data_IF_500901690040
#
_entry.id   IF_500901690040
#
_cell.length_a   1.000
_cell.length_b   1.000
_cell.length_c   1.000
_cell.angle_alpha   90.00
_cell.angle_beta   90.00
_cell.angle_gamma   90.00
#
_symmetry.space_group_name_H-M   'P 1'
#
loop_
_entity.id
_entity.type
_entity.pdbx_description
1 polymer ?
#
# COMPACT_ATOMS: atom_id res chain seq x y z
N UNK A 1 -37.73 -0.94 1.27
CA UNK A 1 -36.02 -1.07 1.28
C UNK A 1 -35.23 -0.11 1.70
N UNK A 2 -34.20 -0.51 2.54
CA UNK A 2 -33.23 0.51 3.31
C UNK A 2 -32.56 1.44 2.32
N UNK A 3 -32.87 2.86 2.48
CA UNK A 3 -32.64 3.51 1.36
C UNK A 3 -30.61 4.15 2.22
N UNK A 4 -30.47 3.29 1.03
CA UNK A 4 -28.97 3.91 1.21
C UNK A 4 -28.85 5.54 1.43
N UNK A 5 -28.88 6.54 1.74
CA UNK A 5 -28.35 7.57 1.58
C UNK A 5 -26.86 7.87 0.55
N UNK A 6 -26.27 8.01 -0.06
CA UNK A 6 -25.65 8.36 -0.85
C UNK A 6 -25.28 10.06 -1.71
N UNK A 7 -24.31 10.53 -0.95
CA UNK A 7 -23.46 11.61 -1.91
C UNK A 7 -22.47 12.07 -2.06
N UNK A 8 -22.23 11.07 -3.32
CA UNK A 8 -20.78 10.92 -4.35
C UNK A 8 -20.00 12.07 -5.30
N UNK A 9 -18.58 11.83 -5.05
CA UNK A 9 -18.10 13.59 -5.81
C UNK A 9 -18.13 12.45 -7.30
N UNK A 10 -18.47 13.15 -8.25
CA UNK A 10 -18.60 12.72 -9.73
C UNK A 10 -17.80 13.28 -11.03
N UNK A 11 -17.40 13.12 -11.35
CA UNK A 11 -16.71 13.09 -13.02
C UNK A 11 -17.44 14.41 -13.59
N UNK A 12 -16.63 14.67 -14.02
CA UNK A 12 -15.75 15.56 -14.59
C UNK A 12 -14.85 16.30 -13.65
N UNK A 13 -15.34 16.42 -12.18
CA UNK A 13 -15.01 17.35 -11.49
C UNK A 13 -14.05 16.87 -10.23
N UNK A 14 -13.74 15.20 -9.98
CA UNK A 14 -13.36 14.95 -8.98
C UNK A 14 -11.78 15.12 -8.45
N UNK A 15 -11.27 15.93 -9.76
CA UNK A 15 -9.98 15.48 -9.24
C UNK A 15 -9.67 17.75 -9.53
N UNK A 16 -10.11 18.37 -9.32
CA UNK A 16 -10.23 19.88 -8.93
C UNK A 16 -10.36 20.33 -7.55
N UNK A 17 -9.96 20.68 -7.23
CA UNK A 17 -9.81 21.68 -5.90
C UNK A 17 -10.87 22.63 -5.84
N UNK A 18 -11.20 23.09 -7.02
CA UNK A 18 -12.09 24.74 -7.06
C UNK A 18 -12.95 23.85 -7.91
N UNK A 19 -14.56 24.18 -7.56
CA UNK A 19 -15.37 23.52 -8.48
C UNK A 19 -15.71 22.23 -9.13
N UNK A 20 -16.00 21.36 -7.65
CA UNK A 20 -16.71 20.19 -7.34
C UNK A 20 -18.14 19.75 -7.89
N UNK A 21 -18.12 18.55 -8.72
CA UNK A 21 -19.82 17.88 -8.99
C UNK A 21 -20.38 16.86 -8.10
N UNK A 22 -21.71 16.83 -7.06
CA UNK A 22 -21.80 16.01 -6.44
C UNK A 22 -22.93 15.51 -7.42
N UNK A 23 -23.12 14.31 -6.95
CA UNK A 23 -24.77 13.52 -6.79
C UNK A 23 -25.28 12.78 -5.55
N UNK A 24 -26.20 13.13 -5.32
CA UNK A 24 -26.93 12.42 -4.12
C UNK A 24 -28.15 11.39 -5.02
N UNK A 25 -27.81 10.29 -4.45
CA UNK A 25 -28.19 9.39 -4.76
C UNK A 25 -28.99 9.23 -6.22
N UNK A 26 -30.19 9.19 -6.79
CA UNK A 26 -30.46 9.13 -7.91
C UNK A 26 -31.21 10.39 -8.98
N UNK A 27 -30.32 11.88 -7.46
CA UNK A 27 -30.93 12.98 -8.33
C UNK A 27 -30.14 13.51 -9.26
N UNK A 28 -30.42 14.95 -10.05
CA UNK A 28 -29.74 14.87 -11.02
C UNK A 28 -28.25 15.56 -10.36
N UNK A 29 -26.98 15.38 -10.81
CA UNK A 29 -26.00 15.90 -10.54
C UNK A 29 -25.60 17.69 -10.19
N UNK A 30 -24.80 18.17 -9.20
CA UNK A 30 -25.17 19.47 -8.96
C UNK A 30 -23.45 20.14 -9.03
N UNK A 31 -23.37 21.06 -9.78
CA UNK A 31 -21.83 21.31 -9.46
C UNK A 31 -21.97 22.56 -8.86
N UNK A 32 -20.85 22.97 -8.49
CA UNK A 32 -20.73 23.92 -6.74
C UNK A 32 -19.14 25.02 -7.47
N UNK A 33 -19.22 25.78 -8.16
CA UNK A 33 -18.68 26.49 -9.17
C UNK A 33 -17.11 27.47 -7.71
N UNK A 34 -16.49 27.40 -7.81
CA UNK A 34 -15.55 28.15 -6.69
C UNK A 34 -15.50 27.69 -5.28
N UNK A 35 -16.36 27.21 -5.05
CA UNK A 35 -16.37 25.98 -3.79
C UNK A 35 -15.05 25.08 -3.47
N UNK A 36 -14.42 25.01 -2.34
CA UNK A 36 -13.10 24.21 -1.91
C UNK A 36 -14.05 22.50 -2.13
N UNK A 37 -12.97 22.03 -2.50
CA UNK A 37 -13.45 20.75 -2.32
C UNK A 37 -13.73 19.96 -0.77
N UNK A 38 -12.54 19.88 -0.10
CA UNK A 38 -12.36 19.81 1.08
C UNK A 38 -13.47 20.01 2.13
N UNK A 39 -14.15 21.48 1.89
CA UNK A 39 -15.01 22.17 2.39
C UNK A 39 -16.39 21.66 2.14
N UNK A 40 -16.84 21.62 1.07
CA UNK A 40 -17.79 20.87 0.48
C UNK A 40 -18.41 19.71 1.06
N UNK A 41 -17.10 18.70 1.13
CA UNK A 41 -17.12 17.39 1.70
C UNK A 41 -17.46 17.51 3.25
N UNK A 42 -16.77 18.34 3.80
CA UNK A 42 -17.14 18.86 4.86
C UNK A 42 -19.19 18.65 5.54
N UNK A 43 -18.86 19.86 4.62
CA UNK A 43 -20.83 20.41 4.80
C UNK A 43 -21.23 19.13 4.59
N UNK A 44 -21.22 18.64 3.74
CA UNK A 44 -21.95 16.70 3.46
C UNK A 44 -21.61 16.18 4.49
N UNK A 45 -20.80 16.22 5.21
CA UNK A 45 -20.23 14.93 5.99
C UNK A 45 -21.02 14.89 7.28
N UNK A 46 -21.01 16.48 7.60
CA UNK A 46 -21.21 17.28 8.45
C UNK A 46 -23.00 16.95 8.59
N UNK A 47 -23.56 17.30 7.43
CA UNK A 47 -25.38 16.91 7.55
C UNK A 47 -25.88 15.65 7.23
N UNK A 48 -24.72 14.59 6.28
CA UNK A 48 -25.20 13.24 6.79
C UNK A 48 -25.28 12.99 8.44
N UNK A 49 -23.98 13.22 9.23
CA UNK A 49 -24.05 13.41 10.67
C UNK A 49 -25.21 13.77 11.31
N UNK A 50 -26.00 14.96 10.85
CA UNK A 50 -26.74 15.18 11.30
C UNK A 50 -28.45 14.30 10.99
N UNK A 51 -28.50 14.10 10.06
CA UNK A 51 -29.47 12.87 9.44
C UNK A 51 -29.30 11.94 10.02
N UNK A 52 -28.13 11.22 10.59
CA UNK A 52 -28.11 9.87 11.36
C UNK A 52 -27.84 10.06 12.33
N UNK A 53 -27.81 11.40 13.23
CA UNK A 53 -28.41 11.29 14.30
C UNK A 53 -29.84 11.73 14.89
N UNK A 54 -30.46 11.97 14.08
CA UNK A 54 -31.92 12.59 14.29
C UNK A 54 -32.74 11.23 13.55
N UNK A 55 -32.04 10.00 13.26
CA UNK A 55 -32.89 8.96 12.88
C UNK A 55 -33.53 8.50 13.58
N UNK A 56 -35.01 8.32 13.43
CA UNK A 56 -36.22 7.85 14.32
C UNK A 56 -36.37 6.65 14.94
N UNK A 57 -35.44 5.78 14.06
CA UNK A 57 -35.29 4.13 13.86
C UNK A 57 -33.78 3.92 14.96
N UNK A 58 -33.57 4.53 15.41
CA UNK A 58 -32.03 4.15 15.66
C UNK A 58 -31.06 3.58 14.87
N UNK A 59 -31.18 2.92 14.11
CA UNK A 59 -30.02 1.91 13.06
C UNK A 59 -28.73 2.47 13.11
N UNK A 60 -27.96 1.66 13.38
CA UNK A 60 -26.81 1.89 12.75
C UNK A 60 -26.30 2.74 11.00
N UNK A 61 -24.98 3.92 11.56
CA UNK A 61 -24.77 4.35 10.18
C UNK A 61 -23.68 3.77 9.98
N UNK A 62 -23.18 3.94 8.43
CA UNK A 62 -21.85 4.01 7.77
C UNK A 62 -21.67 4.85 7.21
N UNK A 63 -20.29 5.82 6.93
CA UNK A 63 -19.97 6.96 6.00
C UNK A 63 -18.84 6.82 5.85
N UNK A 64 -18.78 7.24 4.43
CA UNK A 64 -16.84 7.19 3.69
C UNK A 64 -16.96 8.25 3.19
N UNK A 65 -16.08 9.22 4.02
CA UNK A 65 -15.74 10.51 3.82
C UNK A 65 -14.30 10.44 2.67
N UNK A 66 -14.33 11.14 1.74
CA UNK A 66 -13.23 10.73 0.88
C UNK A 66 -13.30 12.54 -0.15
N UNK A 67 -12.21 13.21 0.78
CA UNK A 67 -12.17 14.43 0.27
C UNK A 67 -10.79 14.14 -1.12
N UNK A 68 -10.43 15.00 -1.67
CA UNK A 68 -9.95 15.24 -2.94
C UNK A 68 -7.87 15.44 -1.92
N UNK A 69 -8.11 16.18 -1.21
CA UNK A 69 -6.61 16.73 -0.40
C UNK A 69 -6.52 15.30 0.14
N UNK A 70 -4.86 15.64 -0.06
CA UNK A 70 -3.73 16.17 -0.88
C UNK A 70 -3.15 15.42 -2.62
N UNK A 71 -4.23 15.05 -3.15
CA UNK A 71 -3.87 14.63 -4.67
C UNK A 71 -3.79 15.77 -4.84
N UNK A 72 -2.77 15.33 -6.05
CA UNK A 72 -1.97 16.11 -6.94
C UNK A 72 -3.82 16.94 -7.93
N UNK A 73 -3.96 17.97 -8.63
CA UNK A 73 -5.12 18.52 -9.30
C UNK A 73 -4.45 18.43 -10.56
N UNK A 74 -5.81 17.43 -11.40
CA UNK A 74 -5.98 16.92 -12.64
C UNK A 74 -6.98 17.68 -13.33
N UNK A 75 -6.27 17.66 -14.36
CA UNK A 75 -7.11 18.76 -15.55
C UNK A 75 -7.35 18.05 -16.84
N UNK A 76 -8.11 17.17 -17.68
CA UNK A 76 -8.17 16.97 -19.17
C UNK A 76 -7.93 18.19 -19.68
N UNK A 77 -6.91 18.19 -20.53
CA UNK A 77 -7.37 18.92 -21.71
C UNK A 77 -7.16 18.19 -22.90
N UNK A 78 -7.07 19.16 -24.17
CA UNK A 78 -7.01 18.68 -25.49
C UNK A 78 -5.58 17.81 -25.65
N UNK A 79 -4.74 18.40 -25.27
CA UNK A 79 -3.32 17.44 -24.83
C UNK A 79 -3.64 16.17 -24.25
N UNK A 80 -4.16 16.10 -23.38
CA UNK A 80 -4.48 14.87 -22.87
C UNK A 80 -3.97 15.50 -20.88
N UNK A 81 -3.90 14.42 -20.00
CA UNK A 81 -4.24 14.68 -18.81
C UNK A 81 -3.10 15.30 -18.11
N UNK A 82 -3.29 16.33 -17.41
CA UNK A 82 -2.33 16.81 -16.91
C UNK A 82 -2.71 17.09 -15.29
N UNK A 83 -1.09 17.50 -14.40
CA UNK A 83 -1.13 17.27 -13.36
C UNK A 83 -0.74 18.09 -12.94
N UNK A 84 -0.94 18.86 -11.43
CA UNK A 84 -0.67 19.88 -11.05
C UNK A 84 -0.09 19.88 -9.53
N UNK A 85 0.76 20.48 -8.95
CA UNK A 85 0.31 20.99 -7.24
C UNK A 85 -0.89 21.04 -6.55
N UNK A 86 -1.25 20.00 -5.37
CA UNK A 86 -2.21 20.61 -4.88
C UNK A 86 -2.46 21.71 -4.76
N UNK A 87 -3.58 22.13 -4.78
CA UNK A 87 -4.32 23.63 -4.64
C UNK A 87 -4.72 24.08 -3.18
N UNK A 88 -3.93 24.65 -2.13
CA UNK A 88 -4.63 24.56 -0.70
C UNK A 88 -6.11 25.81 -0.50
N UNK A 89 -6.39 25.20 0.76
CA UNK A 89 -7.66 26.55 0.72
C UNK A 89 -7.17 27.94 1.20
N UNK A 90 -7.52 29.01 0.33
CA UNK A 90 -7.00 29.81 0.59
C UNK A 90 -6.75 30.59 2.02
N UNK A 91 -7.44 29.98 2.99
CA UNK A 91 -7.17 30.01 4.19
C UNK A 91 -5.68 29.41 4.73
N UNK A 92 -5.23 29.00 4.16
CA UNK A 92 -4.12 27.69 4.49
C UNK A 92 -2.65 27.91 3.42
N UNK A 93 -3.05 29.21 2.51
CA UNK A 93 -2.01 28.88 1.40
C UNK A 93 -0.43 29.44 1.64
N UNK A 94 -0.45 30.20 2.71
CA UNK A 94 0.93 30.42 3.33
C UNK A 94 1.42 29.67 4.96
N UNK A 95 0.64 28.93 4.47
CA UNK A 95 1.36 27.73 6.04
C UNK A 95 2.63 27.29 5.47
N UNK A 96 3.27 26.53 6.11
CA UNK A 96 4.59 25.77 6.24
C UNK A 96 5.75 26.72 5.22
N UNK A 97 6.05 28.20 5.34
CA UNK A 97 6.87 28.54 4.08
C UNK A 97 8.18 28.36 3.84
N UNK A 98 8.72 27.85 4.85
CA UNK A 98 10.21 26.61 5.05
C UNK A 98 10.21 25.20 4.93
N UNK A 99 9.01 24.63 5.28
CA UNK A 99 9.03 23.06 4.91
C UNK A 99 9.65 22.71 3.48
N UNK A 100 10.56 21.73 3.56
CA UNK A 100 11.00 20.77 2.61
C UNK A 100 10.67 19.66 2.54
N UNK A 101 11.04 19.01 1.41
CA UNK A 101 10.83 17.46 1.71
C UNK A 101 11.56 16.63 2.21
N UNK A 102 11.38 15.86 2.91
CA UNK A 102 12.73 14.91 4.22
C UNK A 102 13.72 14.65 3.20
N UNK A 103 15.10 15.14 3.34
CA UNK A 103 16.23 14.65 2.42
C UNK A 103 16.79 13.34 3.32
N UNK A 104 16.19 12.39 2.98
CA UNK A 104 16.25 10.75 3.39
C UNK A 104 17.41 10.53 2.58
N UNK A 105 18.16 9.12 2.88
CA UNK A 105 18.62 8.06 1.93
C UNK A 105 18.57 7.97 0.85
N UNK A 106 17.34 8.08 0.91
CA UNK A 106 16.71 7.41 -0.88
C UNK A 106 16.21 8.80 -1.99
N UNK A 107 16.36 10.12 -0.93
CA UNK A 107 16.23 11.11 -2.11
C UNK A 107 17.17 11.43 -2.93
N UNK A 108 17.05 11.18 -4.44
CA UNK A 108 17.91 11.82 -5.17
C UNK A 108 19.36 11.40 -5.09
N UNK A 109 19.85 10.29 -5.09
CA UNK A 109 21.08 9.52 -4.82
C UNK A 109 21.67 9.72 -6.04
N UNK A 110 22.84 10.05 -6.42
CA UNK A 110 24.09 10.16 -6.58
C UNK A 110 24.26 8.54 -7.98
N UNK A 111 24.01 7.52 -7.39
CA UNK A 111 23.61 6.61 -8.32
C UNK A 111 22.21 6.47 -8.21
N UNK A 112 21.57 5.55 -9.67
CA UNK A 112 20.34 5.32 -9.79
C UNK A 112 20.26 3.72 -8.97
N UNK A 113 19.23 3.12 -8.91
CA UNK A 113 18.90 2.05 -8.85
C UNK A 113 19.34 1.44 -10.30
N UNK A 114 19.45 0.19 -9.70
CA UNK A 114 20.08 -0.67 -10.84
C UNK A 114 19.14 -1.95 -11.25
N UNK A 115 17.69 -1.71 -11.26
CA UNK A 115 16.75 -2.34 -11.63
C UNK A 115 15.61 -1.67 -12.73
N UNK A 116 14.93 -2.76 -13.63
CA UNK A 116 14.04 -1.79 -14.37
C UNK A 116 14.29 -0.36 -14.92
N UNK A 117 12.87 0.15 -15.60
CA UNK A 117 13.16 1.58 -15.98
C UNK A 117 13.75 2.39 -14.92
N UNK A 118 14.01 2.01 -13.26
CA UNK A 118 14.81 2.73 -12.61
C UNK A 118 16.02 3.21 -12.75
N UNK A 119 16.79 2.56 -13.85
CA UNK A 119 18.53 2.57 -13.86
C UNK A 119 18.26 3.43 -15.34
N UNK A 120 17.68 3.92 -15.40
CA UNK A 120 17.21 5.13 -16.86
C UNK A 120 17.46 6.45 -16.10
N UNK A 121 16.78 6.28 -14.64
CA UNK A 121 16.40 7.82 -14.14
C UNK A 121 17.76 8.35 -14.21
N UNK A 122 17.76 10.19 -14.57
CA UNK A 122 18.50 11.55 -14.40
C UNK A 122 18.85 11.35 -13.16
N UNK A 123 19.51 12.12 -12.32
CA UNK A 123 19.42 12.47 -11.48
C UNK A 123 18.75 13.87 -11.11
N UNK A 124 18.22 13.96 -9.84
CA UNK A 124 17.07 15.65 -10.12
C UNK A 124 18.12 16.66 -9.94
N UNK A 125 17.71 17.75 -10.76
CA UNK A 125 18.81 18.64 -10.88
C UNK A 125 17.93 20.08 -9.58
N UNK A 126 19.02 21.25 -9.76
CA UNK A 126 18.39 21.80 -8.35
C UNK A 126 17.03 22.55 -8.70
N UNK A 127 16.98 22.86 -9.84
CA UNK A 127 15.21 23.18 -10.38
C UNK A 127 14.02 22.42 -10.05
N UNK A 128 14.21 21.08 -9.85
CA UNK A 128 13.14 20.27 -9.51
C UNK A 128 13.13 19.83 -8.86
N UNK A 129 14.19 19.97 -7.84
CA UNK A 129 14.68 19.83 -6.55
C UNK A 129 13.62 20.86 -5.87
N UNK A 130 14.35 22.10 -6.41
CA UNK A 130 13.23 23.47 -5.52
C UNK A 130 12.05 23.13 -5.57
N UNK A 131 11.52 22.57 -7.32
CA UNK A 131 10.43 22.89 -7.53
C UNK A 131 9.23 21.47 -6.32
N UNK A 132 10.19 20.21 -6.31
CA UNK A 132 9.69 19.36 -5.35
C UNK A 132 9.38 19.64 -3.99
N UNK A 133 10.27 21.01 -3.45
CA UNK A 133 10.13 21.35 -2.10
C UNK A 133 8.84 22.24 -2.25
N UNK A 134 8.22 23.20 -3.22
CA UNK A 134 7.05 23.63 -3.07
C UNK A 134 6.01 22.85 -3.73
N UNK A 135 6.08 21.76 -4.58
CA UNK A 135 5.18 20.57 -4.10
C UNK A 135 4.57 20.00 -2.84
N UNK A 136 5.42 19.93 -1.78
CA UNK A 136 5.44 19.58 -0.76
C UNK A 136 4.87 20.15 0.45
N UNK A 137 5.60 21.69 0.17
CA UNK A 137 4.44 22.73 0.53
C UNK A 137 2.82 22.19 0.40
N UNK A 138 2.64 22.15 -1.00
CA UNK A 138 1.61 22.58 -1.45
C UNK A 138 0.84 21.66 -0.90
N UNK A 139 1.36 20.56 -0.91
CA UNK A 139 0.55 19.13 -0.28
C UNK A 139 0.25 19.44 1.42
N UNK A 140 0.89 19.82 1.94
CA UNK A 140 1.13 20.16 3.60
C UNK A 140 -0.26 20.82 3.71
N UNK A 141 -0.07 22.06 2.84
CA UNK A 141 -1.36 23.20 2.96
C UNK A 141 -2.59 22.51 2.76
N UNK A 142 -2.40 22.03 1.94
CA UNK A 142 -3.63 21.43 1.36
C UNK A 142 -4.24 20.35 2.42
N UNK A 143 -3.11 19.75 3.18
CA UNK A 143 -3.50 18.52 4.09
C UNK A 143 -4.59 19.22 5.63
N UNK A 144 -3.64 20.55 5.93
CA UNK A 144 -4.26 21.47 6.61
C UNK A 144 -6.00 21.62 6.82
N UNK A 145 -6.24 21.89 5.19
CA UNK A 145 -7.75 21.87 5.33
C UNK A 145 -8.66 20.79 5.90
N UNK A 146 -7.62 19.22 5.65
CA UNK A 146 -8.30 17.87 5.72
C UNK A 146 -8.09 18.00 7.55
N UNK A 147 -7.52 18.40 7.78
CA UNK A 147 -7.19 19.04 9.45
C UNK A 147 -8.49 19.06 9.82
N UNK A 148 -8.86 20.43 9.52
CA UNK A 148 -10.07 20.92 9.61
C UNK A 148 -11.27 20.40 9.86
N UNK A 149 -11.30 19.69 9.04
CA UNK A 149 -12.80 18.91 8.44
C UNK A 149 -12.95 17.66 9.38
N UNK A 150 -11.88 17.04 9.55
CA UNK A 150 -11.28 15.60 10.89
C UNK A 150 -12.09 16.75 12.02
N UNK A 151 -11.23 17.70 12.57
CA UNK A 151 -11.91 18.53 13.97
C UNK A 151 -12.91 18.50 13.48
N UNK A 152 -13.68 19.37 12.89
CA UNK A 152 -15.32 19.36 12.67
C UNK A 152 -16.27 18.48 13.00
N UNK A 153 -15.75 16.98 11.95
CA UNK A 153 -16.61 15.75 12.00
C UNK A 153 -16.60 15.59 13.66
N UNK A 154 -15.02 14.78 14.23
CA UNK A 154 -15.07 15.25 15.84
C UNK A 154 -15.91 15.60 16.63
N UNK A 155 -15.80 17.16 16.71
CA UNK A 155 -17.10 17.73 17.17
C UNK A 155 -18.16 18.15 16.81
N UNK A 156 -19.11 17.82 15.75
CA UNK A 156 -20.03 17.03 15.47
C UNK A 156 -20.29 15.64 16.15
N UNK A 157 -19.27 14.77 15.72
CA UNK A 157 -19.92 13.37 16.70
C UNK A 157 -20.31 13.87 18.40
N UNK A 158 -19.12 14.50 19.06
CA UNK A 158 -19.02 15.06 20.32
C UNK A 158 -21.00 15.27 20.50
N UNK A 159 -21.12 16.97 20.03
CA UNK A 159 -22.11 17.45 20.11
C UNK A 159 -23.46 16.87 20.14
N UNK A 160 -23.60 15.97 19.18
CA UNK A 160 -24.29 14.86 18.92
C UNK A 160 -24.80 13.88 19.69
N UNK A 161 -23.64 13.73 21.07
CA UNK A 161 -22.99 12.51 21.99
C UNK A 161 -23.26 11.04 21.10
N UNK A 162 -23.05 11.06 19.69
CA UNK A 162 -22.23 9.90 19.07
C UNK A 162 -20.57 9.40 19.40
N UNK A 163 -19.88 10.67 20.03
CA UNK A 163 -18.33 10.21 19.66
C UNK A 163 -17.74 9.10 20.46
N UNK A 164 -18.51 8.36 21.51
CA UNK A 164 -18.40 7.22 22.19
C UNK A 164 -19.11 5.72 21.59
N UNK A 165 -20.06 5.98 20.75
CA UNK A 165 -20.00 5.02 19.65
C UNK A 165 -20.25 4.65 18.40
N UNK A 166 -18.76 5.52 17.66
CA UNK A 166 -18.83 5.26 16.77
C UNK A 166 -17.06 5.35 16.72
N UNK A 167 -16.82 3.86 15.53
CA UNK A 167 -15.91 3.61 14.87
C UNK A 167 -15.55 4.96 13.95
N UNK A 168 -13.87 5.27 14.61
CA UNK A 168 -13.37 6.51 12.81
C UNK A 168 -12.11 5.75 12.94
N UNK A 169 -11.87 5.36 11.69
CA UNK A 169 -10.87 4.72 10.72
C UNK A 169 -10.21 5.79 10.00
N UNK A 170 -9.14 6.30 9.88
CA UNK A 170 -8.20 6.88 9.06
C UNK A 170 -7.44 6.61 8.40
N UNK A 171 -7.80 6.40 6.95
CA UNK A 171 -6.15 5.98 5.92
C UNK A 171 -5.93 6.58 4.89
N UNK A 172 -5.28 6.26 3.85
CA UNK A 172 -5.52 6.58 2.38
C UNK A 172 -5.06 5.42 1.49
N UNK A 173 -5.07 5.98 0.35
CA UNK A 173 -5.17 4.42 -1.02
C UNK A 173 -3.82 4.30 -1.31
N UNK A 174 -2.77 5.12 -0.86
CA UNK A 174 -1.31 5.28 -1.22
C UNK A 174 -0.78 5.96 -0.67
N UNK A 175 1.34 5.76 -0.37
CA UNK A 175 1.73 6.97 -0.48
C UNK A 175 2.12 7.55 -1.12
N UNK A 176 3.27 8.89 -1.02
CA UNK A 176 3.87 9.20 -2.06
C UNK A 176 4.58 9.92 -2.23
N UNK A 177 5.69 9.47 -3.28
CA UNK A 177 7.34 9.65 -3.48
C UNK A 177 7.24 10.82 -3.83
N UNK A 178 8.08 11.54 -3.38
CA UNK A 178 8.58 13.18 -3.95
C UNK A 178 10.47 13.34 -4.11
N UNK A 179 10.81 12.59 -5.50
CA UNK A 179 12.69 12.88 -5.34
C UNK A 179 13.10 11.55 -4.60
N UNK A 180 12.37 10.84 -4.13
CA UNK A 180 13.18 9.12 -3.48
C UNK A 180 13.61 8.66 -4.72
N UNK A 181 14.80 7.44 -4.57
CA UNK A 181 14.93 7.34 -5.48
C UNK A 181 15.05 7.90 -7.41
N UNK A 182 15.55 8.81 -7.30
CA UNK A 182 15.08 10.00 -8.18
C UNK A 182 13.97 9.77 -8.94
N UNK A 183 12.72 9.25 -8.38
CA UNK A 183 11.33 9.56 -9.09
C UNK A 183 10.85 10.99 -8.93
N UNK A 184 10.01 11.89 -9.66
CA UNK A 184 9.70 12.61 -9.30
C UNK A 184 8.21 12.99 -8.57
N UNK A 185 7.62 13.65 -8.36
CA UNK A 185 6.56 13.58 -7.52
C UNK A 185 4.84 12.47 -7.89
N UNK A 186 4.70 11.90 -7.44
CA UNK A 186 3.82 10.91 -7.73
C UNK A 186 3.89 9.33 -7.10
N UNK A 187 3.16 8.16 -7.45
CA UNK A 187 2.83 6.90 -6.79
C UNK A 187 3.30 6.24 -7.94
N UNK A 188 2.60 4.50 -7.46
CA UNK A 188 2.60 3.36 -8.39
C UNK A 188 4.21 2.49 -8.28
N UNK A 189 5.07 3.04 -7.11
CA UNK A 189 6.20 2.00 -6.69
C UNK A 189 6.14 1.26 -5.97
N UNK A 190 6.80 0.33 -5.52
CA UNK A 190 6.86 -0.75 -4.27
C UNK A 190 7.82 -0.14 -3.24
N UNK A 191 8.40 1.22 -3.17
CA UNK A 191 8.79 1.47 -1.68
C UNK A 191 8.66 2.01 -0.82
N UNK A 192 8.69 2.05 0.43
CA UNK A 192 7.90 2.28 1.53
C UNK A 192 7.27 4.01 1.33
N UNK A 193 7.81 4.91 0.07
CA UNK A 193 7.02 6.00 0.19
C UNK A 193 5.51 5.74 -0.25
N UNK A 194 5.21 5.21 -1.12
CA UNK A 194 4.23 4.79 -1.52
C UNK A 194 2.91 3.54 -0.77
N UNK A 195 4.08 2.61 -0.24
CA UNK A 195 2.87 1.72 0.45
C UNK A 195 3.29 1.56 1.85
N UNK A 196 3.88 2.31 2.50
CA UNK A 196 3.34 2.62 3.77
C UNK A 196 2.86 3.13 4.20
N UNK A 197 1.55 3.79 4.61
CA UNK A 197 0.39 4.14 4.56
C UNK A 197 0.27 4.83 6.12
N UNK A 198 -0.32 5.74 6.32
CA UNK A 198 -1.10 6.17 8.08
C UNK A 198 -2.52 5.21 8.17
N UNK A 199 -2.73 4.24 9.05
CA UNK A 199 -3.78 3.77 9.14
C UNK A 199 -3.38 4.24 11.15
N UNK A 200 -4.71 4.71 11.36
CA UNK A 200 -5.48 4.79 12.19
C UNK A 200 -7.02 4.65 12.86
N UNK A 201 -7.56 3.98 14.33
CA UNK A 201 -8.83 3.62 14.34
C UNK A 201 -8.91 4.05 15.72
N UNK A 202 -9.92 4.81 15.94
CA UNK A 202 -10.32 5.24 17.38
C UNK A 202 -11.72 4.36 17.72
N UNK A 203 -12.72 4.19 18.74
CA UNK A 203 -13.75 3.92 18.85
C UNK A 203 -13.73 2.81 19.86
N UNK A 204 -15.22 2.62 20.31
CA UNK A 204 -15.02 1.64 21.70
C UNK A 204 -14.36 0.59 21.66
N UNK A 205 -13.81 0.40 22.72
CA UNK A 205 -13.08 -0.39 22.89
C UNK A 205 -11.81 -0.98 22.32
N UNK A 206 -11.37 0.29 21.79
CA UNK A 206 -10.38 0.52 21.27
C UNK A 206 -9.21 0.82 22.28
N UNK A 207 -8.00 0.36 22.36
CA UNK A 207 -6.97 0.59 23.43
C UNK A 207 -6.56 2.23 22.79
N UNK A 208 -6.24 2.97 23.51
CA UNK A 208 -4.51 4.19 23.36
C UNK A 208 -3.63 3.54 23.14
N UNK A 209 -2.95 3.59 22.24
CA UNK A 209 -1.35 3.28 21.72
C UNK A 209 -1.25 3.21 20.47
N UNK A 210 -0.24 2.45 20.12
CA UNK A 210 0.02 1.52 18.74
C UNK A 210 0.66 0.55 18.99
N UNK A 211 0.41 -0.21 17.68
CA UNK A 211 0.37 -1.84 17.72
C UNK A 211 1.42 -1.86 15.97
N UNK A 212 2.49 -2.38 16.44
CA UNK A 212 2.96 -2.69 14.77
C UNK A 212 2.42 -4.27 14.43
N UNK A 213 1.41 -4.52 13.40
CA UNK A 213 0.99 -5.03 13.14
C UNK A 213 0.95 -5.28 11.29
N UNK A 214 1.34 -6.46 10.95
CA UNK A 214 1.12 -6.12 8.87
C UNK A 214 0.27 -6.14 8.46
N UNK A 215 -0.42 -4.92 7.58
CA UNK A 215 -1.96 -5.01 7.28
C UNK A 215 -1.95 -4.57 5.81
N UNK A 216 -2.95 -5.08 5.11
CA UNK A 216 -3.13 -4.32 3.39
C UNK A 216 -4.70 -3.80 3.88
N UNK A 217 -5.39 -2.92 2.87
CA UNK A 217 -6.75 -2.61 2.34
C UNK A 217 -7.49 -3.66 2.66
N UNK A 218 -6.97 -4.93 2.28
CA UNK A 218 -8.48 -5.96 1.68
C UNK A 218 -8.62 -6.57 3.37
N UNK A 219 -7.68 -6.20 4.43
CA UNK A 219 -8.24 -6.32 5.70
C UNK A 219 -9.00 -5.85 6.87
N UNK A 220 -9.68 -4.25 5.68
CA UNK A 220 -10.07 -3.35 6.13
C UNK A 220 -12.23 -3.79 6.34
N UNK A 221 -12.62 -4.39 5.11
CA UNK A 221 -13.80 -5.13 5.19
C UNK A 221 -14.60 -6.00 5.76
N UNK A 222 -13.48 -7.58 6.58
CA UNK A 222 -13.43 -7.90 7.89
C UNK A 222 -13.48 -7.28 8.89
N UNK A 223 -12.06 -6.31 8.99
CA UNK A 223 -12.38 -5.29 10.43
C UNK A 223 -13.78 -4.63 10.33
N UNK A 224 -13.82 -4.62 9.65
CA UNK A 224 -15.09 -3.39 9.86
C UNK A 224 -16.89 -4.17 9.76
N UNK A 225 -16.37 -5.89 9.19
CA UNK A 225 -17.66 -6.82 9.71
C UNK A 225 -17.07 -7.03 10.81
N UNK A 226 -16.04 -7.69 11.71
CA UNK A 226 -15.75 -7.95 13.17
C UNK A 226 -16.28 -7.08 14.21
N UNK A 227 -15.96 -5.49 13.99
CA UNK A 227 -16.48 -4.38 14.86
C UNK A 227 -17.89 -3.84 14.73
N UNK A 228 -18.94 -4.48 13.72
CA UNK A 228 -20.26 -4.18 13.08
C UNK A 228 -20.75 -5.40 13.32
N UNK A 229 -20.09 -6.64 14.44
CA UNK A 229 -20.84 -8.24 14.84
C UNK A 229 -21.39 -8.92 13.45
N UNK A 230 -21.07 -8.47 11.95
CA UNK A 230 -21.33 -9.61 10.97
C UNK A 230 -20.38 -10.62 11.03
N UNK A 231 -21.18 -11.46 10.47
CA UNK A 231 -20.80 -13.22 10.38
C UNK A 231 -19.20 -12.41 9.19
N UNK A 232 -18.04 -13.14 9.36
CA UNK A 232 -17.16 -12.95 8.17
C UNK A 232 -17.04 -13.79 7.24
N UNK A 233 -17.01 -13.48 6.17
CA UNK A 233 -17.33 -14.01 4.54
C UNK A 233 -15.92 -15.28 4.20
N UNK A 234 -16.05 -15.99 3.66
CA UNK A 234 -14.97 -17.44 3.72
C UNK A 234 -14.16 -16.62 2.21
N UNK A 235 -14.50 -15.82 1.48
CA UNK A 235 -14.18 -15.24 0.15
C UNK A 235 -13.86 -14.10 0.52
N UNK A 236 -13.25 -13.73 1.76
CA UNK A 236 -12.70 -12.18 1.98
C UNK A 236 -10.90 -12.63 1.67
N UNK A 237 -10.40 -11.94 1.54
CA UNK A 237 -8.64 -12.30 0.89
C UNK A 237 -8.34 -11.56 2.09
N UNK A 238 -8.61 -10.54 3.31
CA UNK A 238 -8.26 -10.51 4.02
C UNK A 238 -8.41 -10.72 5.61
N UNK A 239 -8.33 -10.44 6.69
CA UNK A 239 -8.24 -10.98 7.87
C UNK A 239 -8.47 -9.56 8.84
N UNK A 240 -9.45 -9.69 10.04
CA UNK A 240 -9.84 -8.61 10.89
C UNK A 240 -8.81 -8.37 11.34
N UNK A 241 -8.31 -7.09 11.66
CA UNK A 241 -7.13 -6.32 11.73
C UNK A 241 -7.53 -6.55 14.06
N UNK A 242 -6.10 -6.93 14.45
CA UNK A 242 -6.42 -7.16 15.94
C UNK A 242 -6.60 -5.71 16.52
N UNK A 243 -7.65 -5.32 16.50
CA UNK A 243 -8.10 -3.63 16.92
C UNK A 243 -8.61 -3.83 18.70
N UNK A 244 -9.57 -4.38 18.90
CA UNK A 244 -9.57 -4.44 20.64
C UNK A 244 -8.79 -5.36 21.54
N UNK A 245 -7.78 -6.54 20.85
CA UNK A 245 -6.85 -6.78 21.41
C UNK A 245 -5.93 -7.39 20.83
N UNK A 246 -5.07 -5.97 20.89
CA UNK A 246 -3.89 -5.57 20.65
C UNK A 246 -2.21 -7.31 21.24
N UNK A 247 -3.01 -8.18 21.84
CA UNK A 247 -2.25 -8.98 22.29
C UNK A 247 -2.43 -9.99 21.74
N UNK A 248 -3.12 -10.43 20.74
CA UNK A 248 -3.06 -11.42 19.72
C UNK A 248 -1.96 -11.53 18.78
N UNK A 249 -1.49 -12.72 18.75
CA UNK A 249 -0.11 -13.67 18.09
C UNK A 249 -0.79 -13.25 16.65
N UNK A 250 0.40 -12.61 16.07
CA UNK A 250 0.33 -12.46 14.63
C UNK A 250 0.04 -13.63 14.07
N UNK A 251 -0.69 -13.27 13.24
CA UNK A 251 -1.31 -14.46 12.62
C UNK A 251 -0.81 -14.87 10.96
N UNK A 252 -0.20 -13.65 10.19
CA UNK A 252 -0.03 -13.02 9.32
C UNK A 252 1.22 -12.10 8.68
N UNK A 253 1.97 -12.58 8.18
CA UNK A 253 3.54 -11.75 8.25
C UNK A 253 3.25 -11.40 6.76
N UNK A 254 2.45 -11.69 5.99
CA UNK A 254 2.89 -10.85 4.40
C UNK A 254 1.54 -9.45 4.03
N UNK A 255 2.56 -8.60 3.58
CA UNK A 255 1.31 -7.68 2.86
C UNK A 255 2.03 -7.97 1.32
N UNK A 256 1.04 -8.27 0.31
CA UNK A 256 0.79 -8.40 -1.01
C UNK A 256 0.80 -6.81 -1.72
N UNK A 257 1.92 -6.68 -2.77
CA UNK A 257 1.95 -5.07 -3.02
C UNK A 257 2.45 -5.26 -4.91
N UNK A 258 1.49 -5.10 -6.01
CA UNK A 258 1.19 -5.50 -6.99
C UNK A 258 0.91 -3.85 -7.84
N UNK A 259 1.32 -3.94 -9.15
CA UNK A 259 1.58 -2.79 -10.08
C UNK A 259 1.34 -3.13 -11.59
N UNK A 260 0.42 -2.82 -12.51
CA UNK A 260 0.49 -3.37 -13.83
C UNK A 260 0.02 -1.96 -14.21
N UNK A 261 0.40 -0.77 -15.21
CA UNK A 261 -0.52 0.31 -15.94
C UNK A 261 0.89 0.23 -17.03
N UNK A 262 0.23 0.82 -17.99
CA UNK A 262 0.84 2.32 -19.40
C UNK A 262 0.57 3.50 -18.63
N UNK A 263 0.19 3.94 -17.77
CA UNK A 263 -0.55 5.12 -17.22
C UNK A 263 0.02 5.53 -16.44
N UNK A 264 1.25 4.82 -15.55
CA UNK A 264 1.82 5.57 -14.60
C UNK A 264 2.46 6.86 -15.13
N UNK A 265 1.87 7.74 -14.55
CA UNK A 265 2.10 9.77 -14.66
C UNK A 265 3.04 9.97 -13.45
N UNK A 266 4.17 10.48 -13.73
CA UNK A 266 4.22 11.45 -12.87
C UNK A 266 3.62 12.87 -12.84
N UNK A 267 3.34 12.97 -11.19
CA UNK A 267 2.34 14.28 -11.20
C UNK A 267 2.42 15.35 -11.14
N UNK A 268 3.67 15.95 -11.48
CA UNK A 268 4.15 17.22 -11.76
C UNK A 268 4.53 17.92 -12.96
N UNK A 269 4.67 18.89 -12.87
CA UNK A 269 5.17 20.11 -14.26
C UNK A 269 6.16 19.63 -14.82
N UNK A 270 7.03 18.81 -14.39
CA UNK A 270 8.62 18.29 -14.86
C UNK A 270 8.73 17.09 -14.93
N UNK A 271 7.28 16.06 -14.45
CA UNK A 271 6.86 14.88 -15.07
C UNK A 271 7.35 14.20 -16.35
N UNK A 272 7.33 13.04 -16.50
CA UNK A 272 7.61 12.42 -17.96
C UNK A 272 5.88 12.34 -18.36
N UNK A 273 5.51 13.40 -19.86
CA UNK A 273 4.57 13.92 -20.20
C UNK A 273 3.91 12.12 -20.57
N UNK A 274 4.29 11.23 -20.93
CA UNK A 274 4.17 10.46 -21.86
C UNK A 274 4.70 9.31 -20.66
N UNK A 275 3.78 7.87 -21.16
CA UNK A 275 3.53 6.69 -20.63
C UNK A 275 5.19 6.26 -20.09
N UNK A 276 5.29 5.63 -18.29
CA UNK A 276 6.56 5.25 -18.05
C UNK A 276 6.40 3.48 -18.22
N UNK A 277 7.11 3.27 -19.61
CA UNK A 277 7.52 1.84 -19.35
C UNK A 277 8.00 1.06 -18.40
N UNK A 278 7.70 -0.54 -18.43
CA UNK A 278 8.54 -1.12 -17.72
C UNK A 278 8.72 -0.74 -16.35
N UNK A 279 7.13 -0.36 -15.78
CA UNK A 279 7.18 -0.38 -14.58
C UNK A 279 5.96 -1.63 -13.32
N UNK A 280 5.73 -2.60 -14.29
CA UNK A 280 4.86 -3.70 -14.06
C UNK A 280 5.98 -3.90 -12.66
N UNK A 281 5.05 -4.87 -11.94
CA UNK A 281 6.13 -5.92 -10.48
C UNK A 281 4.98 -6.34 -9.69
N UNK A 282 5.39 -7.26 -8.79
CA UNK A 282 4.61 -8.21 -7.67
C UNK A 282 5.60 -7.65 -6.94
N UNK A 283 5.27 -7.59 -5.58
CA UNK A 283 6.24 -7.11 -4.40
C UNK A 283 5.34 -7.79 -3.16
N UNK A 284 5.94 -7.81 -2.04
CA UNK A 284 5.79 -8.53 -0.93
C UNK A 284 6.47 -7.88 0.29
N UNK A 285 5.83 -7.36 1.08
CA UNK A 285 6.22 -7.61 2.41
C UNK A 285 6.58 -8.44 3.28
N UNK A 286 7.30 -8.91 4.14
CA UNK A 286 7.44 -9.85 4.97
C UNK A 286 7.88 -9.21 6.17
N UNK A 287 7.00 -9.21 7.46
CA UNK A 287 7.15 -8.86 8.49
C UNK A 287 6.78 -9.40 9.84
N UNK A 288 7.78 -10.94 10.03
CA UNK A 288 7.65 -11.55 11.39
C UNK A 288 8.38 -11.52 12.63
N UNK A 289 8.68 -12.65 13.30
CA UNK A 289 9.35 -12.36 14.69
C UNK A 289 11.06 -12.65 13.69
N UNK A 290 11.79 -11.59 13.96
CA UNK A 290 13.05 -11.49 13.69
C UNK A 290 13.33 -11.15 12.16
N UNK A 291 12.05 -10.83 11.56
CA UNK A 291 12.83 -10.20 9.81
C UNK A 291 11.52 -9.21 9.19
N UNK A 292 12.20 -8.01 8.51
CA UNK A 292 11.20 -7.42 7.98
C UNK A 292 12.00 -7.17 6.71
N UNK A 293 11.43 -7.61 5.68
CA UNK A 293 11.60 -8.34 4.38
C UNK A 293 11.00 -7.66 3.47
N UNK A 294 11.68 -6.94 2.39
CA UNK A 294 10.71 -6.39 1.04
C UNK A 294 11.71 -7.07 -0.12
N UNK A 295 10.56 -7.98 -1.20
CA UNK A 295 10.75 -8.45 -2.24
C UNK A 295 10.19 -8.61 -3.65
N UNK A 296 10.97 -8.12 -4.65
CA UNK A 296 9.98 -7.21 -5.67
C UNK A 296 10.78 -8.20 -6.85
N UNK A 297 9.99 -8.86 -8.17
CA UNK A 297 10.10 -8.93 -9.56
C UNK A 297 9.43 -8.15 -10.36
N UNK A 298 10.11 -7.47 -10.96
CA UNK A 298 9.65 -6.61 -12.28
C UNK A 298 9.74 -7.18 -13.65
N UNK A 299 8.57 -6.37 -14.60
CA UNK A 299 8.52 -7.57 -15.60
C UNK A 299 9.86 -7.39 -16.14
N UNK A 300 10.78 -6.63 -16.26
CA UNK A 300 12.25 -7.22 -16.73
C UNK A 300 12.86 -8.88 -16.44
N UNK A 301 12.29 -9.02 -15.81
CA UNK A 301 12.36 -10.23 -14.47
C UNK A 301 13.55 -10.31 -13.47
N UNK A 302 14.12 -8.78 -13.21
CA UNK A 302 15.44 -8.39 -12.61
C UNK A 302 14.57 -8.20 -11.38
N UNK A 303 15.00 -8.73 -9.77
CA UNK A 303 14.46 -9.07 -8.53
C UNK A 303 15.27 -7.93 -8.10
N UNK A 304 14.73 -7.55 -6.98
CA UNK A 304 15.47 -6.93 -5.34
C UNK A 304 14.75 -7.12 -4.46
N UNK A 305 16.08 -7.40 -3.53
CA UNK A 305 15.36 -7.85 -2.19
C UNK A 305 16.05 -6.83 -0.73
N UNK A 306 15.92 -6.52 0.27
CA UNK A 306 16.04 -5.49 0.73
C UNK A 306 15.61 -5.70 2.35
N UNK A 307 16.66 -5.62 2.77
CA UNK A 307 16.11 -5.89 4.95
C UNK A 307 16.04 -4.54 5.22
N UNK A 308 14.45 -4.63 5.59
CA UNK A 308 13.57 -3.01 6.44
C UNK A 308 13.63 -2.96 7.72
N UNK A 309 14.96 -4.09 8.66
CA UNK A 309 14.75 -3.47 9.99
C UNK A 309 15.00 -2.03 10.44
N UNK A 310 14.50 -1.81 10.80
CA UNK A 310 14.74 -0.32 11.58
C UNK A 310 15.81 -0.32 12.34
N UNK A 311 17.05 0.41 11.89
CA UNK A 311 17.94 0.69 13.00
C UNK A 311 17.34 0.97 14.41
N UNK A 312 17.30 0.55 15.64
CA UNK A 312 17.02 1.10 16.64
C UNK A 312 18.64 2.55 16.53
N UNK A 313 18.33 3.71 17.32
CA UNK A 313 19.58 5.08 16.92
C UNK A 313 21.13 4.42 17.69
N UNK A 314 20.87 3.38 18.48
CA UNK A 314 21.72 2.99 19.24
C UNK A 314 22.24 1.43 18.70
N UNK A 315 21.89 0.75 17.97
CA UNK A 315 22.09 -0.66 17.78
C UNK A 315 23.24 -0.77 17.07
N UNK A 316 24.46 -1.46 17.89
CA UNK A 316 25.20 -1.56 16.94
C UNK A 316 25.71 -3.15 16.57
N UNK A 317 24.87 -3.81 16.00
CA UNK A 317 24.74 -4.64 15.60
C UNK A 317 23.67 -5.05 14.48
N UNK A 318 23.73 -4.92 13.24
CA UNK A 318 23.48 -5.52 11.95
C UNK A 318 23.56 -4.39 10.65
N UNK A 319 24.76 -4.31 10.10
CA UNK A 319 24.99 -3.43 8.73
C UNK A 319 24.31 -3.53 7.47
N UNK A 320 23.23 -4.21 7.95
CA UNK A 320 22.42 -4.57 6.57
C UNK A 320 21.19 -4.20 6.56
N UNK A 321 20.91 -3.60 7.68
CA UNK A 321 19.65 -2.70 7.65
C UNK A 321 19.61 -1.53 6.52
N UNK A 322 18.75 -1.66 5.76
CA UNK A 322 18.56 -1.08 4.74
C UNK A 322 16.43 -0.34 4.50
N UNK A 323 15.87 0.33 5.45
CA UNK A 323 14.78 1.11 5.22
C UNK A 323 14.10 2.12 4.36
N UNK A 324 15.77 2.50 3.86
CA UNK A 324 15.70 3.51 2.41
C UNK A 324 15.58 3.03 1.12
N UNK A 325 15.91 1.37 1.31
CA UNK A 325 15.69 0.64 -0.36
C UNK A 325 16.82 1.01 -1.23
N UNK A 326 17.82 1.24 -0.88
CA UNK A 326 19.09 1.81 -2.01
C UNK A 326 19.78 0.60 -2.14
N UNK A 327 20.06 -0.67 -1.20
CA UNK A 327 21.32 -1.42 -1.37
C UNK A 327 20.25 -3.10 -1.41
N UNK A 328 20.43 -3.59 -2.77
CA UNK A 328 19.80 -4.69 -3.18
C UNK A 328 20.80 -6.02 -2.95
N UNK A 329 20.03 -6.73 -1.86
CA UNK A 329 20.92 -7.49 -1.68
C UNK A 329 20.66 -9.31 -2.63
N UNK A 330 19.93 -9.19 -3.71
CA UNK A 330 19.85 -10.16 -4.35
C UNK A 330 20.76 -10.41 -5.17
N UNK A 331 21.67 -8.99 -5.40
CA UNK A 331 23.03 -9.29 -6.32
C UNK A 331 24.06 -9.36 -5.47
N UNK A 332 23.82 -9.69 -4.35
CA UNK A 332 25.30 -9.91 -3.05
C UNK A 332 25.63 -11.78 -2.95
N UNK A 333 26.39 -12.19 -2.71
CA UNK A 333 26.69 -12.89 -2.10
C UNK A 333 26.67 -12.58 -0.25
N UNK A 334 25.59 -11.80 -0.06
CA UNK A 334 25.31 -11.63 1.58
C UNK A 334 24.50 -12.92 2.76
N UNK A 335 24.54 -12.63 3.32
CA UNK A 335 23.44 -13.79 4.33
C UNK A 335 22.53 -12.71 4.78
N UNK A 336 21.25 -13.48 5.26
CA UNK A 336 20.23 -12.58 6.04
C UNK A 336 19.35 -13.68 6.82
N UNK A 337 19.51 -13.64 7.88
CA UNK A 337 19.15 -14.03 9.74
C UNK A 337 19.98 -15.40 9.00
N UNK A 338 21.45 -15.77 9.24
CA UNK A 338 22.60 -16.56 9.09
C UNK A 338 22.10 -17.22 7.44
N UNK A 339 21.32 -17.31 6.72
CA UNK A 339 21.15 -18.05 5.85
C UNK A 339 21.65 -17.35 4.45
N UNK A 340 22.08 -17.63 3.32
CA UNK A 340 22.55 -17.55 2.05
C UNK A 340 21.14 -16.33 1.41
N UNK A 341 21.32 -15.70 1.08
CA UNK A 341 20.29 -14.61 0.07
C UNK A 341 19.09 -15.43 -0.51
N UNK A 342 20.36 -16.34 -1.69
CA UNK A 342 19.37 -16.68 -2.33
C UNK A 342 18.54 -18.06 -1.80
N UNK A 343 18.93 -18.17 -0.63
CA UNK A 343 17.91 -19.42 -0.17
C UNK A 343 16.64 -18.89 0.41
N UNK A 344 16.89 -17.47 1.26
CA UNK A 344 15.75 -16.58 1.29
C UNK A 344 14.61 -16.95 0.04
N UNK A 345 15.83 -15.63 -0.98
CA UNK A 345 15.10 -15.36 -1.93
C UNK A 345 14.00 -16.65 -2.96
N UNK A 346 14.54 -18.04 -2.64
CA UNK A 346 13.78 -19.17 -3.58
C UNK A 346 12.24 -19.22 -2.55
N UNK A 347 12.16 -18.96 -1.33
CA UNK A 347 10.97 -18.85 -0.16
C UNK A 347 10.24 -18.07 -0.70
N UNK A 348 10.76 -16.79 -0.54
CA UNK A 348 9.94 -15.35 -1.24
C UNK A 348 9.53 -15.44 -2.48
N UNK A 349 10.07 -16.36 -3.49
CA UNK A 349 9.66 -16.65 -4.42
C UNK A 349 8.30 -17.72 -4.55
N UNK A 350 8.57 -18.70 -3.82
CA UNK A 350 7.40 -19.70 -4.21
C UNK A 350 6.00 -18.96 -3.19
N UNK A 351 6.42 -18.07 -2.10
CA UNK A 351 5.16 -16.84 -1.75
C UNK A 351 4.13 -16.40 -3.17
N UNK A 352 5.19 -15.89 -3.72
CA UNK A 352 5.19 -14.31 -4.60
C UNK A 352 3.84 -15.16 -5.53
N UNK A 353 4.22 -16.83 -6.19
CA UNK A 353 3.67 -17.93 -6.96
C UNK A 353 1.89 -17.88 -6.56
N UNK A 354 1.86 -17.96 -5.00
CA UNK A 354 1.15 -18.07 -4.81
C UNK A 354 0.13 -16.97 -4.71
N UNK A 355 0.75 -15.67 -4.09
CA UNK A 355 0.20 -14.59 -3.85
C UNK A 355 -0.34 -13.43 -4.80
N UNK A 356 0.43 -13.87 -6.40
CA UNK A 356 0.47 -13.40 -7.80
C UNK A 356 -1.64 -14.13 -8.05
N UNK A 357 -2.12 -15.21 -7.69
CA UNK A 357 -3.23 -15.03 -7.90
C UNK A 357 -4.13 -15.96 -7.15
N UNK A 358 -4.07 -15.46 -5.89
CA UNK A 358 -4.78 -16.12 -4.37
C UNK A 358 -6.21 -15.53 -4.41
N UNK A 359 -7.00 -16.06 -3.75
CA UNK A 359 -8.33 -16.01 -3.05
C UNK A 359 -8.69 -16.08 -1.87
N UNK A 360 -9.38 -15.50 -1.47
CA UNK A 360 -9.67 -15.98 -0.13
C UNK A 360 -8.81 -16.76 1.19
N UNK A 361 -8.84 -17.80 1.62
CA UNK A 361 -7.99 -18.43 2.14
C UNK A 361 -6.46 -18.69 1.70
N UNK A 362 -6.69 -18.79 0.22
CA UNK A 362 -5.23 -18.86 -0.04
C UNK A 362 -4.37 -17.41 0.23
N UNK A 363 -4.87 -16.49 -0.13
CA UNK A 363 -4.31 -14.93 0.49
C UNK A 363 -3.97 -14.71 1.41
N UNK A 364 -5.05 -15.45 2.75
CA UNK A 364 -4.88 -15.13 3.93
C UNK A 364 -3.59 -16.46 4.69
N UNK A 365 -3.36 -17.47 4.12
CA UNK A 365 -2.56 -18.54 4.69
C UNK A 365 -1.79 -19.27 3.28
N UNK A 366 -1.03 -18.40 2.69
CA UNK A 366 -0.27 -18.42 1.57
C UNK A 366 0.97 -19.94 1.83
N UNK A 367 1.31 -19.83 2.76
CA UNK A 367 2.37 -21.29 3.26
C UNK A 367 1.55 -22.08 3.62
N UNK A 368 0.21 -22.17 4.25
CA UNK A 368 -0.73 -23.93 3.99
C UNK A 368 -0.96 -23.88 2.63
N UNK A 369 -0.92 -23.05 1.38
CA UNK A 369 -1.04 -23.74 0.10
C UNK A 369 0.18 -24.29 -0.73
N UNK A 370 1.45 -23.52 0.14
CA UNK A 370 2.36 -24.79 -0.18
C UNK A 370 2.98 -25.95 0.73
N UNK A 371 2.32 -25.90 2.11
CA UNK A 371 2.82 -26.77 2.85
C UNK A 371 1.09 -27.53 3.38
N UNK A 372 0.16 -28.07 2.78
CA UNK A 372 -1.08 -28.69 3.34
C UNK A 372 -1.02 -29.07 4.40
N UNK A 373 0.24 -29.48 4.60
CA UNK A 373 0.08 -30.30 6.00
C UNK A 373 0.37 -29.62 7.21
N UNK A 374 0.37 -28.27 6.87
CA UNK A 374 0.86 -27.39 8.29
C UNK A 374 1.52 -27.23 9.03
N UNK A 375 3.05 -27.37 8.41
CA UNK A 375 4.27 -27.84 9.22
C UNK A 375 4.72 -26.27 8.99
N UNK A 376 4.41 -25.65 7.85
CA UNK A 376 4.65 -24.63 7.93
C UNK A 376 4.26 -23.46 8.14
N UNK A 377 4.03 -22.43 9.08
CA UNK A 377 3.38 -20.94 8.73
C UNK A 377 4.06 -19.92 8.88
N UNK A 378 5.68 -19.55 8.64
CA UNK A 378 6.18 -18.97 8.55
C UNK A 378 7.63 -18.93 7.70
N UNK A 379 8.25 -17.42 7.31
CA UNK A 379 9.77 -17.96 6.54
C UNK A 379 10.37 -18.75 7.67
N UNK A 380 10.86 -18.54 8.69
CA UNK A 380 11.37 -19.22 9.87
C UNK A 380 11.04 -20.65 9.34
N UNK A 381 9.85 -21.11 9.42
CA UNK A 381 9.66 -22.31 8.84
C UNK A 381 10.20 -22.77 7.89
N UNK A 382 10.04 -22.22 7.01
CA UNK A 382 10.41 -22.69 5.24
C UNK A 382 11.84 -22.49 4.96
N UNK A 383 12.47 -22.06 6.03
CA UNK A 383 14.27 -22.35 5.56
C UNK A 383 14.92 -23.67 6.46
N UNK A 384 14.02 -24.32 7.08
CA UNK A 384 14.41 -25.66 7.51
C UNK A 384 14.98 -26.17 6.30
N UNK A 385 16.01 -27.17 6.50
CA UNK A 385 17.24 -27.58 5.47
C UNK A 385 15.89 -28.72 4.58
N UNK A 386 15.93 -29.24 4.85
CA UNK A 386 14.34 -30.33 4.47
C UNK A 386 13.78 -30.03 3.31
N UNK A 387 13.80 -28.66 3.47
CA UNK A 387 12.42 -28.35 2.43
C UNK A 387 13.53 -27.67 1.21
N UNK A 388 14.70 -27.60 1.04
CA UNK A 388 15.68 -27.38 0.60
C UNK A 388 15.90 -27.28 -1.47
N UNK A 389 16.08 -28.47 -1.42
CA UNK A 389 15.04 -29.24 -2.62
C UNK A 389 13.90 -28.62 -3.21
N UNK A 390 12.97 -28.71 -2.35
CA UNK A 390 11.36 -28.33 -2.93
C UNK A 390 11.78 -26.40 -3.58
N UNK A 391 11.91 -25.66 -2.84
CA UNK A 391 11.89 -24.62 -2.97
C UNK A 391 13.06 -24.12 -3.95
N UNK A 392 14.28 -24.85 -4.21
CA UNK A 392 15.73 -24.25 -4.84
C UNK A 392 15.44 -25.19 -6.70
N UNK A 393 15.07 -26.33 -6.49
CA UNK A 393 14.74 -27.14 -7.67
C UNK A 393 13.76 -27.47 -8.04
N UNK A 394 12.87 -27.16 -7.38
CA UNK A 394 10.97 -27.76 -7.90
C UNK A 394 10.00 -26.57 -7.70
N UNK A 395 10.21 -25.47 -7.32
CA UNK A 395 9.46 -24.04 -7.30
C UNK A 395 10.30 -23.53 -8.92
N UNK A 396 8.77 -23.49 -9.49
CA UNK A 396 9.33 -22.58 -10.53
C UNK A 396 9.84 -21.19 -10.21
N UNK A 397 10.01 -20.31 -11.40
CA UNK A 397 10.14 -19.06 -11.14
C UNK A 397 9.10 -18.18 -11.53
N UNK A 398 9.01 -17.36 -10.17
CA UNK A 398 8.10 -15.96 -11.01
C UNK A 398 8.39 -15.23 -12.55
N UNK A 399 7.95 -15.11 -13.31
CA UNK A 399 8.93 -14.11 -14.84
C UNK A 399 7.58 -13.65 -15.07
N UNK A 400 8.69 -13.10 -16.09
CA UNK A 400 7.29 -12.49 -16.96
C UNK A 400 7.81 -12.43 -18.92
N UNK A 401 7.12 -12.81 -19.71
CA UNK A 401 7.37 -13.14 -21.16
C UNK A 401 7.66 -11.71 -21.25
N UNK A 402 7.35 -10.53 -21.33
CA UNK A 402 7.38 -9.39 -21.40
C UNK A 402 6.74 -8.36 -20.57
N UNK A 403 7.39 -6.96 -20.58
CA UNK A 403 6.32 -5.71 -20.15
C UNK A 403 5.29 -5.37 -20.73
N UNK A 404 4.21 -5.49 -20.18
CA UNK A 404 3.40 -5.09 -20.86
C UNK A 404 2.09 -4.00 -20.02
N UNK A 405 1.20 -3.84 -21.14
CA UNK A 405 0.21 -2.68 -20.62
C UNK A 405 -0.80 -3.49 -19.85
N UNK A 406 -0.77 -3.68 -18.57
CA UNK A 406 -1.90 -4.48 -17.96
C UNK A 406 -1.27 -5.78 -17.59
N UNK A 407 -2.81 -5.84 -16.60
CA UNK A 407 -2.86 -7.65 -15.95
C UNK A 407 -3.12 -8.75 -17.32
N UNK A 408 -2.17 -9.32 -17.36
CA UNK A 408 -2.59 -10.34 -18.59
C UNK A 408 -1.76 -11.36 -18.01
N UNK A 409 -2.44 -12.48 -17.58
CA UNK A 409 -2.56 -13.96 -17.35
C UNK A 409 -1.39 -14.40 -17.88
N UNK A 410 -1.48 -14.88 -19.15
CA UNK A 410 -0.77 -15.83 -19.98
C UNK A 410 0.50 -15.02 -20.46
N UNK A 411 0.99 -14.00 -20.19
CA UNK A 411 2.37 -12.84 -19.95
C UNK A 411 3.06 -13.02 -18.97
N UNK A 412 1.86 -13.64 -17.08
CA UNK A 412 3.23 -13.64 -16.14
C UNK A 412 4.01 -15.10 -16.00
N UNK A 413 4.23 -15.81 -16.78
CA UNK A 413 5.01 -16.95 -16.74
C UNK A 413 4.25 -18.43 -16.08
N UNK A 414 4.75 -18.82 -15.00
CA UNK A 414 4.41 -19.85 -14.33
C UNK A 414 3.22 -19.19 -13.15
N UNK A 415 1.84 -20.03 -13.17
CA UNK A 415 0.85 -19.62 -12.53
C UNK A 415 0.78 -20.45 -11.41
N UNK A 416 1.09 -21.68 -11.55
CA UNK A 416 0.29 -22.41 -10.58
C UNK A 416 1.93 -22.76 -9.38
N UNK A 417 2.14 -23.00 -8.35
CA UNK A 417 3.32 -23.32 -7.70
C UNK A 417 3.52 -24.93 -7.37
N UNK A 418 4.34 -25.43 -7.07
CA UNK A 418 4.64 -26.74 -6.68
C UNK A 418 4.09 -27.09 -5.41
N UNK A 419 3.91 -27.65 -4.92
CA UNK A 419 2.97 -28.02 -3.70
C UNK A 419 3.75 -29.68 -2.96
N UNK A 420 4.59 -28.93 -1.63
CA UNK A 420 5.20 -29.38 -0.81
C UNK A 420 4.34 -30.91 -0.98
N UNK A 421 5.20 -32.47 -1.09
CA UNK A 421 4.86 -33.77 -0.72
C UNK A 421 6.00 -34.66 0.20
N UNK A 422 5.66 -34.82 1.05
CA UNK A 422 6.75 -35.58 1.58
C UNK A 422 6.92 -36.99 0.77
N UNK A 423 6.26 -37.80 0.49
CA UNK A 423 6.42 -38.78 -0.31
C UNK A 423 7.38 -38.43 -1.74
N UNK A 424 7.01 -37.61 -2.32
CA UNK A 424 8.29 -36.77 -3.52
C UNK A 424 9.52 -36.81 -3.08
N UNK A 425 10.28 -35.52 -2.10
CA UNK A 425 10.94 -35.38 -1.94
C UNK A 425 11.80 -36.54 -0.59
N UNK A 426 10.55 -37.48 -0.45
CA UNK A 426 11.84 -38.64 0.33
C UNK A 426 12.41 -39.77 -0.58
N UNK A 427 11.57 -39.79 -1.65
CA UNK A 427 11.98 -40.73 -2.81
C UNK A 427 13.26 -40.17 -4.08
N UNK A 428 13.10 -38.75 -3.62
CA UNK A 428 14.16 -38.24 -4.17
C UNK A 428 15.65 -38.08 -3.41
N UNK A 429 15.36 -38.15 -1.91
CA UNK A 429 16.81 -38.05 -0.89
C UNK A 429 17.50 -39.92 -0.96
N UNK A 430 16.50 -40.87 -1.20
CA UNK A 430 16.70 -42.08 -1.19
C UNK A 430 17.33 -42.67 -2.41
N UNK A 431 16.83 -42.06 -3.24
CA UNK A 431 17.29 -41.85 -5.24
C UNK A 431 19.07 -41.44 -5.53
N UNK A 432 19.20 -40.54 -4.39
CA UNK A 432 20.75 -39.69 -4.02
C UNK A 432 21.59 -40.92 -2.71
N UNK A 433 21.14 -41.39 -1.96
CA UNK A 433 21.66 -42.32 -1.24
C UNK A 433 22.37 -43.50 -1.77
N UNK A 434 21.76 -44.16 -3.08
CA UNK A 434 22.11 -44.77 -3.74
C UNK A 434 22.90 -45.29 -4.50
N UNK A 435 23.77 -44.01 -4.53
CA UNK A 435 25.07 -43.78 -5.08
C UNK A 435 26.73 -42.77 -4.73
N UNK A 436 26.21 -43.59 -3.26
CA UNK A 436 27.74 -43.70 -2.35
C UNK A 436 28.05 -45.10 -2.27
#
# INVERSE_FOLDING_TARGET
MPTCFGEVLIQPNIYIYKNASFQRNHDKPVYYPGKYNTDLVAEKSLGYLDDAADNVDSRPFFMFVMPIGPHSETAITSQGVKFSAPVPADRHAHLYPNAKIPRTKSFNPSVPKDISYLKELPRLNSTVVDYLDEFYRQRLRALASLDDMIDDIFSKLEQRGLVDDTYVIYTTDNGFHMGQHRLQAGKTSCYEEDVSIPFMIRGPGVPKGSVKYPTNHVDLAPTIFELAGIPLRDDFDGTPMPVKNQKQPQKYEIVNVEFWDLSSFDEGKYGTEVNIFNNTYKSIRLIGSGYNLMYSVWCTNERELYDMHSLAPNSNFQPEADPAQMNNLNKTKSYIFGHPVQKVVSRLNGLMLVLKRCQGQQCVYPWKTLHPQGNVMSLTDALHPRYDTFYEKDMPQVSFEECLAGYIISNEGPQIPSIYSKKKDEAKYDFLKGFN
#
